data_IF_341141027583
#
_entry.id   IF_341141027583
#
_cell.length_a   1.000
_cell.length_b   1.000
_cell.length_c   1.000
_cell.angle_alpha   90.00
_cell.angle_beta   90.00
_cell.angle_gamma   90.00
#
_symmetry.space_group_name_H-M   'P 1'
#
loop_
_entity.id
_entity.type
_entity.pdbx_description
1 polymer ?
#
# COMPACT_ATOMS: atom_id res chain seq x y z
N UNK A 1 2.18 27.35 -0.38
CA UNK A 1 2.02 25.69 -1.36
C UNK A 1 0.89 25.38 -1.43
N UNK A 2 0.72 25.47 -2.43
CA UNK A 2 -0.74 24.49 -2.80
C UNK A 2 -0.37 22.70 -2.86
N UNK A 3 -0.87 22.04 -2.34
CA UNK A 3 -0.79 20.49 -1.99
C UNK A 3 -1.45 19.98 -2.50
N UNK A 4 -2.38 20.45 -3.03
CA UNK A 4 -3.82 19.34 -3.54
C UNK A 4 -3.71 19.70 -5.16
N UNK A 5 -3.78 18.63 -5.78
CA UNK A 5 -3.95 18.81 -7.35
C UNK A 5 -5.47 18.77 -7.72
N UNK A 6 -5.24 20.24 -8.36
CA UNK A 6 -6.52 20.83 -8.88
C UNK A 6 -7.92 19.60 -9.67
N UNK A 7 -7.00 18.87 -10.33
CA UNK A 7 -8.23 17.68 -11.04
C UNK A 7 -8.76 17.13 -10.00
N UNK A 8 -8.10 16.93 -8.75
CA UNK A 8 -8.77 15.97 -7.70
C UNK A 8 -9.99 16.68 -6.97
N UNK A 9 -10.00 18.00 -6.68
CA UNK A 9 -10.44 18.94 -6.31
C UNK A 9 -11.97 18.58 -7.60
N UNK A 10 -11.50 18.31 -8.73
CA UNK A 10 -12.56 18.92 -9.65
C UNK A 10 -13.49 17.86 -9.33
N UNK A 11 -12.78 16.31 -9.36
CA UNK A 11 -13.84 15.05 -9.11
C UNK A 11 -14.34 15.44 -7.64
N UNK A 12 -14.01 15.64 -6.80
CA UNK A 12 -14.84 16.02 -5.38
C UNK A 12 -15.99 16.41 -5.52
N UNK A 13 -15.99 17.76 -6.15
CA UNK A 13 -16.65 18.91 -6.10
C UNK A 13 -17.89 18.55 -7.38
N UNK A 14 -17.57 18.03 -8.26
CA UNK A 14 -18.13 17.20 -9.36
C UNK A 14 -19.12 15.78 -9.00
N UNK A 15 -18.54 15.06 -8.17
CA UNK A 15 -19.37 13.56 -7.47
C UNK A 15 -20.18 14.24 -6.41
N UNK A 16 -20.49 14.72 -5.79
CA UNK A 16 -21.59 15.61 -5.55
C UNK A 16 -22.98 15.70 -6.09
N UNK A 17 -22.54 16.25 -7.49
CA UNK A 17 -23.34 16.52 -8.50
C UNK A 17 -24.46 14.93 -8.63
N UNK A 18 -23.53 13.98 -8.66
CA UNK A 18 -23.75 12.80 -9.39
C UNK A 18 -24.36 11.80 -8.53
N UNK A 19 -24.69 12.00 -6.83
CA UNK A 19 -24.84 11.01 -6.12
C UNK A 19 -26.69 10.84 -5.84
N UNK A 20 -27.57 10.72 -7.28
CA UNK A 20 -28.82 11.24 -7.29
C UNK A 20 -29.08 10.73 -8.95
N UNK A 21 -28.19 10.01 -9.77
CA UNK A 21 -28.87 9.21 -10.76
C UNK A 21 -28.12 7.92 -10.99
N UNK A 22 -27.79 6.86 -10.19
CA UNK A 22 -27.81 5.21 -10.81
C UNK A 22 -28.55 4.79 -10.06
N UNK A 23 -30.51 4.23 -10.54
CA UNK A 23 -31.24 3.47 -9.89
C UNK A 23 -32.61 3.70 -10.17
N UNK A 24 -32.87 2.61 -11.31
CA UNK A 24 -34.24 2.89 -11.85
C UNK A 24 -35.46 2.51 -11.30
N UNK A 25 -36.21 3.63 -10.70
CA UNK A 25 -37.80 3.79 -10.16
C UNK A 25 -38.62 4.65 -11.02
N UNK A 26 -39.71 4.08 -11.74
CA UNK A 26 -40.59 4.75 -12.47
C UNK A 26 -41.23 5.22 -11.16
N UNK A 27 -41.66 6.00 -10.66
CA UNK A 27 -43.29 6.23 -9.93
C UNK A 27 -43.09 7.90 -10.05
N UNK A 28 -44.54 8.45 -10.44
CA UNK A 28 -45.14 9.87 -10.26
C UNK A 28 -45.17 11.02 -8.97
N UNK A 29 -44.94 12.02 -10.25
CA UNK A 29 -45.17 13.56 -9.14
C UNK A 29 -44.81 13.62 -7.79
N UNK A 30 -44.09 14.61 -7.60
CA UNK A 30 -43.38 14.75 -6.51
C UNK A 30 -43.30 16.26 -6.85
N UNK A 31 -44.33 17.34 -7.08
CA UNK A 31 -44.20 18.57 -6.48
C UNK A 31 -43.19 18.48 -5.29
N UNK A 32 -41.71 19.38 -5.03
CA UNK A 32 -41.01 19.44 -4.02
C UNK A 32 -40.44 20.53 -4.31
N UNK A 33 -40.49 21.41 -3.59
CA UNK A 33 -39.39 23.31 -3.61
C UNK A 33 -38.22 22.79 -4.00
N UNK A 34 -37.30 23.18 -4.82
CA UNK A 34 -35.93 23.07 -5.33
C UNK A 34 -35.39 24.15 -4.47
N UNK A 35 -35.19 23.48 -3.54
CA UNK A 35 -33.81 23.59 -2.56
C UNK A 35 -32.82 22.75 -2.71
N UNK A 36 -32.57 22.50 -4.19
CA UNK A 36 -31.46 21.44 -4.08
C UNK A 36 -30.01 21.80 -4.15
N UNK A 37 -29.73 22.39 -2.68
CA UNK A 37 -28.03 23.21 -2.55
C UNK A 37 -27.77 22.06 -1.66
N UNK A 38 -28.18 20.79 -1.41
CA UNK A 38 -27.14 19.37 -0.81
C UNK A 38 -26.28 19.13 -1.34
N UNK A 39 -26.34 18.76 -2.40
CA UNK A 39 -25.30 18.15 -3.64
C UNK A 39 -24.53 19.04 -4.20
N UNK A 40 -24.33 20.09 -4.88
CA UNK A 40 -23.80 21.09 -5.70
C UNK A 40 -23.52 21.85 -5.16
N UNK A 41 -22.03 21.44 -4.68
CA UNK A 41 -20.67 23.55 -4.53
C UNK A 41 -20.99 23.76 -4.83
N UNK A 42 -21.47 24.20 -6.54
CA UNK A 42 -21.56 24.89 -7.27
C UNK A 42 -23.54 25.73 -7.52
N UNK A 43 -23.33 26.81 -8.04
CA UNK A 43 -24.44 27.16 -7.90
C UNK A 43 -25.16 26.69 -9.95
N UNK A 44 -26.11 26.92 -9.65
CA UNK A 44 -27.01 25.84 -11.10
C UNK A 44 -26.15 26.95 -12.33
N UNK A 45 -25.54 28.16 -12.24
CA UNK A 45 -24.71 28.94 -13.21
C UNK A 45 -22.97 28.85 -13.20
N UNK A 46 -23.12 28.24 -11.98
CA UNK A 46 -21.82 27.92 -11.87
C UNK A 46 -20.68 27.23 -12.83
N UNK A 47 -19.86 27.76 -12.87
CA UNK A 47 -18.79 26.53 -13.71
C UNK A 47 -17.30 26.45 -13.08
N UNK A 48 -16.52 25.48 -13.39
CA UNK A 48 -15.43 25.15 -12.72
C UNK A 48 -14.20 24.66 -13.98
N UNK A 49 -13.39 25.12 -13.92
CA UNK A 49 -12.61 24.98 -14.97
C UNK A 49 -10.91 24.98 -14.25
N UNK A 50 -9.89 23.67 -14.96
CA UNK A 50 -9.04 23.29 -14.30
C UNK A 50 -7.93 23.47 -15.14
N UNK A 51 -6.93 23.86 -14.96
CA UNK A 51 -5.46 23.71 -15.35
C UNK A 51 -4.28 23.41 -14.70
N UNK A 52 -3.95 21.47 -15.39
CA UNK A 52 -3.51 20.75 -14.65
C UNK A 52 -2.00 20.75 -15.26
N UNK A 53 -1.54 22.01 -15.65
CA UNK A 53 -0.37 21.92 -15.85
C UNK A 53 0.29 23.24 -15.43
N UNK A 54 -0.50 24.18 -14.84
CA UNK A 54 -0.27 25.04 -13.81
C UNK A 54 -0.52 24.75 -12.18
N UNK A 55 -1.57 23.83 -11.78
CA UNK A 55 -2.12 23.36 -11.46
C UNK A 55 -3.03 24.60 -10.49
N UNK A 56 -3.76 25.60 -11.58
CA UNK A 56 -4.82 26.16 -11.37
C UNK A 56 -6.44 26.21 -11.11
N UNK A 57 -7.00 26.38 -10.37
CA UNK A 57 -8.75 26.16 -10.38
C UNK A 57 -9.25 27.88 -10.76
N UNK A 58 -10.07 27.68 -11.67
CA UNK A 58 -11.12 28.58 -12.47
C UNK A 58 -12.30 28.35 -12.08
N UNK A 59 -12.86 29.08 -10.61
CA UNK A 59 -14.47 29.66 -10.68
C UNK A 59 -15.20 30.45 -11.11
N UNK A 60 -16.19 30.01 -11.69
CA UNK A 60 -17.05 31.39 -11.96
C UNK A 60 -18.37 30.88 -11.05
N UNK A 61 -18.71 32.04 -10.00
CA UNK A 61 -19.92 31.53 -9.94
C UNK A 61 -20.43 32.76 -8.54
N UNK A 62 -21.74 32.89 -8.12
CA UNK A 62 -22.20 33.66 -7.11
C UNK A 62 -20.96 34.05 -6.04
N UNK A 63 -20.91 35.33 -5.19
CA UNK A 63 -20.10 35.79 -4.68
C UNK A 63 -20.13 34.70 -2.96
N UNK A 64 -21.50 34.41 -2.93
CA UNK A 64 -21.84 33.34 -1.53
C UNK A 64 -20.88 31.94 -1.62
N UNK A 65 -20.98 31.56 -2.98
CA UNK A 65 -20.42 30.15 -2.98
C UNK A 65 -18.96 30.58 -3.54
N UNK A 66 -18.37 31.62 -3.60
CA UNK A 66 -16.78 31.98 -3.53
C UNK A 66 -16.35 31.78 -2.59
N UNK A 67 -17.15 32.36 -1.57
CA UNK A 67 -16.19 32.51 -0.38
C UNK A 67 -16.71 30.91 0.21
N UNK A 68 -17.89 30.00 -0.17
CA UNK A 68 -18.10 28.81 0.54
C UNK A 68 -16.32 28.15 -0.18
N UNK A 69 -16.72 27.69 -0.85
CA UNK A 69 -15.49 27.33 -1.86
C UNK A 69 -13.83 27.50 -0.94
N UNK A 70 -13.90 28.73 -0.84
CA UNK A 70 -12.31 29.42 -0.51
C UNK A 70 -12.38 29.19 0.85
N UNK A 71 -13.16 29.13 1.84
CA UNK A 71 -13.56 28.24 2.75
C UNK A 71 -12.92 26.85 3.10
N UNK A 72 -13.91 26.10 2.08
CA UNK A 72 -13.48 24.60 1.49
C UNK A 72 -11.67 24.42 1.66
N UNK A 73 -11.20 24.83 0.26
CA UNK A 73 -9.95 25.09 -0.43
C UNK A 73 -8.86 25.41 0.97
N UNK A 74 -9.23 26.29 1.61
CA UNK A 74 -8.11 26.54 3.00
C UNK A 74 -8.17 25.31 3.90
N UNK A 75 -9.06 24.52 3.90
CA UNK A 75 -9.03 23.23 4.97
C UNK A 75 -8.24 22.06 4.09
N UNK A 76 -8.36 21.61 2.40
CA UNK A 76 -7.83 20.94 1.83
C UNK A 76 -6.21 21.50 1.75
N UNK A 77 -5.48 22.68 1.72
CA UNK A 77 -4.66 23.03 1.60
C UNK A 77 -3.71 22.49 2.70
N UNK A 78 -3.29 20.96 2.92
CA UNK A 78 -2.30 20.90 4.15
C UNK A 78 -1.31 19.92 3.53
N UNK A 79 -0.10 20.40 4.12
CA UNK A 79 1.03 19.79 3.36
C UNK A 79 1.09 18.00 4.00
N UNK A 80 1.17 17.62 2.53
CA UNK A 80 1.70 16.28 3.07
C UNK A 80 3.05 16.21 4.23
N UNK A 81 2.33 14.73 4.84
CA UNK A 81 3.84 14.71 5.93
C UNK A 81 4.50 13.22 5.16
N UNK A 82 5.31 14.08 4.68
CA UNK A 82 6.69 12.83 4.23
C UNK A 82 7.13 11.51 5.76
N UNK A 83 6.84 10.18 5.02
CA UNK A 83 7.28 9.18 6.43
C UNK A 83 9.39 8.40 5.60
N UNK A 84 9.53 8.67 6.32
CA UNK A 84 10.74 7.67 6.07
C UNK A 84 10.26 6.28 6.44
N UNK A 85 11.10 5.56 5.56
CA UNK A 85 10.74 3.70 5.83
C UNK A 85 12.10 3.44 5.90
N UNK A 86 12.84 2.93 6.98
CA UNK A 86 13.61 2.56 7.18
C UNK A 86 13.72 0.91 8.07
N UNK A 87 14.05 -0.47 6.78
CA UNK A 87 14.29 -1.51 6.98
C UNK A 87 15.17 -2.29 7.18
N UNK A 88 15.32 -2.95 8.42
CA UNK A 88 16.42 -3.53 8.82
C UNK A 88 16.41 -5.07 8.77
N UNK A 89 17.45 -5.88 7.57
CA UNK A 89 17.10 -6.89 7.54
C UNK A 89 18.37 -7.87 8.18
N UNK A 90 17.90 -8.83 9.28
CA UNK A 90 19.25 -9.69 9.85
C UNK A 90 18.75 -11.33 9.63
N UNK A 91 20.15 -11.88 8.86
CA UNK A 91 20.11 -13.21 8.92
C UNK A 91 20.82 -14.02 9.63
N UNK A 92 20.90 -14.31 10.55
CA UNK A 92 21.27 -15.57 11.32
C UNK A 92 21.55 -17.33 10.44
N UNK A 93 22.45 -17.21 9.88
CA UNK A 93 22.76 -18.36 9.63
C UNK A 93 23.76 -19.31 10.31
N UNK A 94 23.07 -20.50 11.24
CA UNK A 94 24.04 -21.56 12.25
C UNK A 94 24.33 -22.17 11.72
N UNK A 95 24.97 -22.82 10.48
CA UNK A 95 25.72 -23.64 10.20
C UNK A 95 26.69 -24.58 11.18
N UNK A 96 26.11 -25.68 11.74
CA UNK A 96 26.66 -26.82 12.55
C UNK A 96 26.74 -27.56 11.80
N UNK A 97 27.82 -28.12 11.33
CA UNK A 97 28.00 -29.48 10.64
C UNK A 97 29.12 -30.06 12.09
N UNK A 98 28.45 -30.66 12.89
CA UNK A 98 28.94 -31.55 13.55
C UNK A 98 29.08 -33.40 13.14
N UNK A 99 29.39 -34.22 11.82
CA UNK A 99 30.06 -35.62 11.55
C UNK A 99 30.53 -35.82 12.70
N UNK A 100 29.97 -37.20 13.64
CA UNK A 100 30.69 -37.69 14.02
C UNK A 100 30.42 -39.48 13.49
N UNK A 101 32.09 -40.04 13.11
CA UNK A 101 31.48 -41.00 12.94
C UNK A 101 32.80 -42.02 13.07
N UNK A 102 32.89 -43.62 13.29
CA UNK A 102 33.13 -44.25 13.90
C UNK A 102 33.75 -45.48 12.99
N UNK A 103 34.90 -45.73 12.70
CA UNK A 103 35.16 -46.53 11.57
C UNK A 103 35.98 -47.53 12.43
N UNK A 104 34.76 -49.27 12.39
CA UNK A 104 35.06 -50.20 12.77
C UNK A 104 35.99 -51.09 11.70
N UNK A 105 37.14 -51.84 12.16
CA UNK A 105 38.23 -52.63 11.14
C UNK A 105 38.47 -53.96 11.82
N UNK A 106 38.13 -54.79 11.33
CA UNK A 106 38.54 -56.45 11.39
C UNK A 106 39.53 -57.33 10.06
N UNK A 107 40.85 -57.56 10.62
CA UNK A 107 41.81 -57.87 10.37
C UNK A 107 41.70 -59.24 10.51
N UNK A 108 41.67 -60.19 9.54
CA UNK A 108 42.24 -61.37 9.38
C UNK A 108 43.02 -61.66 8.73
N UNK A 109 44.26 -61.89 9.13
CA UNK A 109 45.49 -63.00 8.81
C UNK A 109 45.45 -63.90 8.49
N UNK A 110 44.46 -64.56 7.54
CA UNK A 110 44.54 -65.97 7.53
C UNK A 110 46.14 -66.60 7.10
N UNK A 111 46.60 -67.34 8.19
CA UNK A 111 47.38 -68.39 8.37
C UNK A 111 47.12 -69.70 8.59
N UNK A 112 47.50 -70.76 7.60
CA UNK A 112 47.00 -72.34 8.26
C UNK A 112 47.06 -72.26 9.97
N UNK A 113 48.28 -71.68 10.99
CA UNK A 113 48.30 -72.46 12.17
C UNK A 113 48.53 -71.39 13.22
N UNK A 114 47.85 -70.15 12.69
CA UNK A 114 47.76 -68.50 13.78
C UNK A 114 46.72 -68.30 13.71
N UNK A 115 46.26 -68.07 15.12
CA UNK A 115 44.38 -68.11 15.06
C UNK A 115 44.33 -66.51 15.49
N UNK A 116 44.81 -65.57 15.25
CA UNK A 116 44.52 -64.03 15.65
C UNK A 116 44.27 -63.41 15.05
N UNK A 117 42.75 -63.10 15.09
CA UNK A 117 41.83 -62.07 14.79
C UNK A 117 42.08 -60.90 15.68
N UNK A 118 42.32 -59.68 14.37
CA UNK A 118 42.53 -58.68 15.01
C UNK A 118 41.51 -57.46 14.94
N UNK A 119 40.55 -57.23 16.07
CA UNK A 119 39.46 -56.22 15.84
C UNK A 119 39.86 -54.97 16.33
N UNK A 120 39.45 -54.17 15.85
CA UNK A 120 40.34 -52.63 15.95
C UNK A 120 39.42 -51.60 16.04
N UNK A 121 39.52 -50.41 16.29
CA UNK A 121 38.43 -49.14 15.73
C UNK A 121 39.24 -47.86 16.45
N UNK A 122 38.99 -47.00 15.43
CA UNK A 122 39.61 -45.56 15.08
C UNK A 122 38.92 -44.16 15.14
N UNK A 123 38.34 -43.58 16.58
CA UNK A 123 37.72 -42.48 16.36
C UNK A 123 38.34 -41.38 15.69
N UNK A 124 39.43 -41.47 14.85
CA UNK A 124 39.95 -40.29 13.63
C UNK A 124 38.88 -39.86 13.36
N UNK A 125 38.86 -38.05 13.47
CA UNK A 125 38.23 -37.17 12.80
C UNK A 125 38.75 -36.73 11.19
N UNK A 126 38.22 -36.92 10.33
CA UNK A 126 38.33 -36.60 8.82
C UNK A 126 37.47 -35.61 8.64
N UNK A 127 38.05 -34.35 8.10
CA UNK A 127 37.74 -33.10 8.36
C UNK A 127 36.64 -32.50 6.98
#
# INVERSE_FOLDING_TARGET
MSYAKATDIQNLITSGRNNGASGSSNSSNSDNGLDENVGSLLSTRGTISIDPRTNTLIVQDTAKKIDEIRAMISRLDVPVKQVMIEARIVRATNNFSKEMGVKWGVLSQGVTNNNSLLVGGSDTTLW
#
